data_IF_818009406882
#
_entry.id   IF_818009406882
#
_cell.length_a   1.000
_cell.length_b   1.000
_cell.length_c   1.000
_cell.angle_alpha   90.00
_cell.angle_beta   90.00
_cell.angle_gamma   90.00
#
_symmetry.space_group_name_H-M   'P 1'
#
loop_
_entity.id
_entity.type
_entity.pdbx_description
1 polymer ?
#
# COMPACT_ATOMS: atom_id res chain seq x y z
N UNK A 1 -5.86 -1.45 14.87
CA UNK A 1 -5.61 -1.14 16.11
C UNK A 1 -4.23 -0.22 16.20
N UNK A 2 -2.73 -0.31 15.94
CA UNK A 2 -2.12 0.48 15.92
C UNK A 2 -2.31 1.77 14.83
N UNK A 3 -2.77 1.12 13.68
CA UNK A 3 -2.89 1.65 12.42
C UNK A 3 -4.23 2.91 12.45
N UNK A 4 -5.17 2.40 12.68
CA UNK A 4 -6.62 3.33 12.94
C UNK A 4 -6.12 4.24 14.16
N UNK A 5 -5.35 3.86 15.56
CA UNK A 5 -5.07 4.86 16.68
C UNK A 5 -4.65 5.71 16.13
N UNK A 6 -3.48 5.82 15.01
CA UNK A 6 -3.11 7.11 14.64
C UNK A 6 -4.22 7.81 13.84
N UNK A 7 -4.66 7.16 13.26
CA UNK A 7 -6.07 8.02 12.26
C UNK A 7 -6.92 9.00 13.00
N UNK A 8 -7.22 8.16 14.13
CA UNK A 8 -8.04 8.84 15.63
C UNK A 8 -7.18 10.54 15.79
N UNK A 9 -5.88 9.43 15.99
CA UNK A 9 -5.33 10.89 16.81
C UNK A 9 -5.15 12.14 16.00
N UNK A 10 -4.50 11.76 14.85
CA UNK A 10 -4.91 13.02 13.33
C UNK A 10 -5.97 13.53 13.52
N UNK A 11 -7.37 12.93 13.47
CA UNK A 11 -8.96 13.36 14.09
C UNK A 11 -9.07 14.58 14.77
N UNK A 12 -8.41 13.86 16.74
CA UNK A 12 -8.71 14.26 17.51
C UNK A 12 -7.12 15.68 17.44
N UNK A 13 -6.49 15.83 16.62
CA UNK A 13 -5.35 16.86 16.46
C UNK A 13 -5.53 18.02 15.81
N UNK A 14 -7.01 17.68 14.80
CA UNK A 14 -7.03 18.44 13.95
C UNK A 14 -8.25 19.50 14.74
N UNK A 15 -8.97 18.50 15.74
CA UNK A 15 -10.29 19.16 16.53
C UNK A 15 -9.41 20.02 17.44
N UNK A 16 -8.81 19.48 17.86
CA UNK A 16 -7.47 20.61 18.99
C UNK A 16 -7.06 21.71 18.18
N UNK A 17 -6.78 21.60 17.41
CA UNK A 17 -6.26 22.75 16.39
C UNK A 17 -6.78 23.92 15.77
N UNK A 18 -8.41 23.42 15.66
CA UNK A 18 -9.42 24.18 15.56
C UNK A 18 -9.93 24.89 16.72
N UNK A 19 -10.45 24.34 17.71
CA UNK A 19 -11.10 24.88 18.80
C UNK A 19 -9.43 26.02 19.27
N UNK A 20 -8.37 25.68 19.24
CA UNK A 20 -7.51 26.78 18.75
C UNK A 20 -6.90 28.21 18.39
N UNK A 21 -8.10 28.00 17.27
CA UNK A 21 -7.39 29.01 16.26
C UNK A 21 -8.88 29.92 16.71
N UNK A 22 -9.71 30.45 16.92
CA UNK A 22 -10.44 31.57 18.08
C UNK A 22 -9.71 32.66 19.11
N UNK A 23 -8.76 31.56 19.52
CA UNK A 23 -7.88 32.56 20.48
C UNK A 23 -6.59 32.92 20.15
N UNK A 24 -6.19 33.22 18.41
CA UNK A 24 -5.15 34.09 18.62
C UNK A 24 -5.05 35.42 18.28
N UNK A 25 -4.91 36.48 18.39
CA UNK A 25 -4.79 37.88 18.62
C UNK A 25 -3.82 38.37 17.56
N UNK A 26 -4.51 38.63 16.68
CA UNK A 26 -3.77 39.87 15.51
C UNK A 26 -3.28 39.71 14.47
N UNK A 27 -2.41 38.60 14.45
CA UNK A 27 -1.84 37.80 12.99
C UNK A 27 -2.65 36.84 12.36
N UNK A 28 -3.30 37.51 11.24
CA UNK A 28 -3.98 36.86 10.04
C UNK A 28 -3.12 35.59 9.09
N UNK A 29 -1.84 36.08 9.22
CA UNK A 29 -0.82 34.94 8.63
C UNK A 29 -0.57 33.97 9.31
N UNK A 30 -0.68 33.51 10.31
CA UNK A 30 -0.92 32.55 11.50
C UNK A 30 -2.18 31.82 11.81
N UNK A 31 -2.98 32.53 11.87
CA UNK A 31 -4.93 32.45 11.86
C UNK A 31 -5.03 31.49 10.29
N UNK A 32 -4.49 32.33 8.94
CA UNK A 32 -4.48 31.35 7.49
C UNK A 32 -3.12 29.86 7.66
N UNK A 33 -2.04 30.14 7.99
CA UNK A 33 -1.46 28.86 8.47
C UNK A 33 -1.94 27.90 9.48
N UNK A 34 -2.18 27.99 10.29
CA UNK A 34 -3.25 26.75 11.40
C UNK A 34 -4.20 26.48 10.66
N UNK A 35 -5.27 26.89 9.81
CA UNK A 35 -6.35 26.78 9.04
C UNK A 35 -5.90 25.57 8.20
N UNK A 36 -4.75 26.09 7.65
CA UNK A 36 -4.35 25.22 6.34
C UNK A 36 -3.70 23.63 7.50
N UNK A 37 -2.97 23.95 8.23
CA UNK A 37 -2.78 22.98 8.72
C UNK A 37 -3.51 22.01 9.72
N UNK A 38 -4.36 22.40 10.35
CA UNK A 38 -6.25 21.61 10.36
C UNK A 38 -6.08 21.14 9.36
N UNK A 39 -6.65 21.64 8.31
CA UNK A 39 -7.39 21.13 7.52
C UNK A 39 -6.39 19.55 6.73
N UNK A 40 -5.27 20.03 6.86
CA UNK A 40 -4.15 18.85 5.88
C UNK A 40 -4.48 17.59 6.88
N UNK A 41 -4.14 17.92 8.21
CA UNK A 41 -4.17 16.94 9.18
C UNK A 41 -5.57 16.19 9.18
N UNK A 42 -7.23 16.86 9.20
CA UNK A 42 -8.04 16.60 8.76
C UNK A 42 -8.51 15.35 7.92
N UNK A 43 -7.97 15.62 7.07
CA UNK A 43 -7.63 15.09 5.24
C UNK A 43 -6.80 13.51 5.59
N UNK A 44 -5.19 14.05 6.80
CA UNK A 44 -4.64 12.85 6.92
C UNK A 44 -5.48 12.15 7.67
N UNK A 45 -5.73 12.50 8.83
CA UNK A 45 -6.91 11.32 9.69
C UNK A 45 -8.05 10.52 8.91
N UNK A 46 -8.99 11.32 7.95
CA UNK A 46 -10.26 10.98 7.25
C UNK A 46 -9.76 9.80 6.36
N UNK A 47 -8.58 9.82 5.66
CA UNK A 47 -7.96 8.93 4.78
C UNK A 47 -7.00 8.15 5.28
N UNK A 48 -6.63 7.72 6.42
CA UNK A 48 -5.82 6.56 6.98
C UNK A 48 -6.38 5.57 7.15
N UNK A 49 -7.72 5.58 7.39
CA UNK A 49 -8.55 4.15 7.41
C UNK A 49 -8.49 3.44 6.19
N UNK A 50 -8.88 4.16 5.33
CA UNK A 50 -9.15 3.96 4.20
C UNK A 50 -7.97 3.45 3.57
N UNK A 51 -6.69 4.14 3.67
CA UNK A 51 -5.16 3.62 2.83
C UNK A 51 -4.73 2.29 3.52
N UNK A 52 -5.17 2.11 4.87
CA UNK A 52 -5.04 0.52 5.14
C UNK A 52 -5.28 -0.26 5.13
N UNK A 53 -6.81 -0.24 4.74
CA UNK A 53 -7.91 -0.87 4.39
C UNK A 53 -7.36 -1.49 2.51
N UNK A 54 -7.19 -0.56 1.64
CA UNK A 54 -6.32 -0.64 0.51
C UNK A 54 -5.22 -0.94 0.47
N UNK A 55 -4.56 -0.40 0.89
CA UNK A 55 -3.01 -1.63 1.28
C UNK A 55 -3.30 -3.33 1.47
N UNK A 56 -4.51 -3.27 2.37
CA UNK A 56 -4.29 -4.85 2.85
C UNK A 56 -5.14 -5.44 1.16
N UNK A 57 -5.72 -5.14 1.02
CA UNK A 57 -6.74 -5.48 -0.98
C UNK A 57 -5.79 -5.54 -1.71
N UNK A 58 -4.63 -4.61 -1.65
CA UNK A 58 -3.89 -4.78 -2.55
C UNK A 58 -2.34 -5.64 -2.22
N UNK A 59 -2.43 -6.22 -0.94
CA UNK A 59 -1.41 -7.10 -0.71
C UNK A 59 -2.04 -8.51 -0.87
N UNK A 60 -3.60 -8.35 -0.57
CA UNK A 60 -4.31 -9.88 -1.11
C UNK A 60 -4.00 -9.82 -2.37
N UNK A 61 -4.27 -9.39 -3.74
CA UNK A 61 -4.25 -9.28 -4.80
C UNK A 61 -2.23 -10.25 -5.18
N UNK A 62 -1.29 -9.19 -4.82
CA UNK A 62 -0.05 -9.29 -4.70
C UNK A 62 0.26 -11.01 -4.39
N UNK A 63 -0.86 -11.32 -3.11
CA UNK A 63 -0.25 -12.38 -2.33
C UNK A 63 -0.88 -13.50 -3.33
N UNK A 64 -1.54 -13.45 -4.09
CA UNK A 64 -2.58 -14.49 -4.89
C UNK A 64 -1.65 -14.55 -6.19
N UNK A 65 -1.32 -13.16 -6.85
CA UNK A 65 -0.04 -13.11 -7.82
C UNK A 65 1.05 -13.79 -7.57
N UNK A 66 2.02 -13.94 -6.93
CA UNK A 66 2.94 -14.54 -5.76
C UNK A 66 2.57 -15.87 -5.51
N UNK A 67 1.59 -16.08 -5.21
CA UNK A 67 1.34 -17.85 -5.05
C UNK A 67 1.17 -18.74 -6.59
N UNK A 68 0.73 -17.96 -7.63
CA UNK A 68 0.33 -18.48 -8.70
C UNK A 68 1.95 -18.37 -9.38
N UNK A 69 3.04 -17.77 -9.41
CA UNK A 69 4.28 -17.49 -9.78
C UNK A 69 5.07 -18.27 -9.08
N UNK A 70 4.76 -18.62 -7.70
CA UNK A 70 5.40 -19.48 -7.12
C UNK A 70 4.96 -21.26 -7.46
N UNK A 71 3.58 -21.26 -7.88
CA UNK A 71 3.38 -22.49 -8.81
C UNK A 71 3.92 -22.91 -9.74
N UNK A 72 4.07 -21.49 -10.88
CA UNK A 72 4.61 -21.97 -12.45
C UNK A 72 6.63 -22.61 -12.17
N UNK A 73 7.20 -21.44 -10.81
CA UNK A 73 8.19 -21.75 -10.63
C UNK A 73 8.66 -23.15 -10.48
N UNK A 74 8.09 -23.48 -9.44
CA UNK A 74 8.21 -25.10 -8.71
C UNK A 74 8.01 -25.76 -10.00
N UNK A 75 6.85 -25.85 -11.02
CA UNK A 75 6.33 -26.77 -11.67
C UNK A 75 7.63 -26.88 -12.96
N UNK A 76 8.50 -26.15 -13.15
CA UNK A 76 9.22 -25.74 -13.78
C UNK A 76 11.00 -25.40 -13.55
N UNK A 77 11.10 -26.19 -12.50
CA UNK A 77 12.00 -26.32 -11.45
C UNK A 77 13.38 -25.14 -11.45
N UNK A 78 12.30 -23.67 -11.32
CA UNK A 78 12.80 -22.32 -11.02
C UNK A 78 13.46 -22.54 -9.55
N UNK A 79 14.16 -21.94 -9.18
CA UNK A 79 14.48 -21.73 -7.82
C UNK A 79 13.77 -20.88 -7.11
N UNK A 80 13.17 -21.07 -6.27
CA UNK A 80 12.02 -20.39 -5.60
C UNK A 80 12.59 -19.62 -4.25
N UNK A 81 12.35 -18.28 -4.14
CA UNK A 81 12.59 -17.47 -2.91
C UNK A 81 12.47 -18.25 -0.96
N UNK A 82 13.13 -18.22 -0.53
CA UNK A 82 13.24 -19.01 0.92
C UNK A 82 11.85 -18.94 1.50
N UNK A 83 11.19 -17.27 1.43
CA UNK A 83 10.03 -16.69 2.35
C UNK A 83 9.27 -17.47 2.00
N UNK A 84 8.81 -18.09 0.80
CA UNK A 84 7.97 -18.66 0.39
C UNK A 84 7.37 -19.71 1.19
N UNK A 85 7.92 -20.12 2.43
CA UNK A 85 6.97 -21.11 3.39
C UNK A 85 7.21 -20.88 5.05
N UNK A 86 7.80 -19.31 5.29
CA UNK A 86 7.80 -18.35 6.93
C UNK A 86 6.23 -18.18 6.99
N UNK A 87 6.24 -18.06 8.34
CA UNK A 87 5.11 -17.20 8.69
C UNK A 87 4.95 -15.93 8.09
N UNK A 88 3.44 -15.28 7.97
CA UNK A 88 3.39 -13.93 7.55
C UNK A 88 3.52 -13.06 8.33
N UNK A 89 4.40 -12.08 8.19
CA UNK A 89 4.50 -10.30 9.28
C UNK A 89 3.09 -9.97 9.69
N UNK A 90 3.41 -9.77 10.70
CA UNK A 90 2.02 -9.27 11.09
C UNK A 90 1.84 -7.54 11.03
N UNK A 91 3.01 -7.36 10.54
CA UNK A 91 2.55 -5.72 10.14
C UNK A 91 2.50 -5.80 8.64
N UNK A 92 1.26 -5.26 8.46
CA UNK A 92 1.08 -5.02 6.74
C UNK A 92 2.40 -4.36 6.25
N UNK A 93 2.91 -3.26 6.38
CA UNK A 93 4.03 -2.83 5.42
C UNK A 93 5.18 -3.82 5.54
N UNK A 94 5.22 -4.74 6.90
CA UNK A 94 6.74 -5.81 6.26
C UNK A 94 5.90 -6.65 5.27
N UNK A 95 4.71 -7.22 5.76
CA UNK A 95 3.98 -8.28 4.78
C UNK A 95 4.33 -7.76 3.61
N UNK A 96 3.81 -6.83 3.06
CA UNK A 96 3.52 -6.10 1.47
C UNK A 96 4.59 -5.63 0.56
N UNK A 97 6.16 -5.57 1.89
CA UNK A 97 7.58 -5.78 1.06
C UNK A 97 7.47 -6.98 0.94
N UNK A 98 7.51 -7.83 1.61
CA UNK A 98 7.67 -9.15 1.72
C UNK A 98 7.50 -9.45 0.02
N UNK A 99 6.80 -9.72 0.03
CA UNK A 99 5.27 -10.09 -1.24
C UNK A 99 6.44 -9.37 -2.29
N UNK A 100 5.96 -8.31 -2.41
CA UNK A 100 7.05 -7.17 -3.25
C UNK A 100 8.23 -7.54 -4.14
N UNK A 101 8.92 -7.88 -2.93
CA UNK A 101 10.55 -8.34 -3.05
C UNK A 101 10.34 -10.19 -3.68
N UNK A 102 9.60 -10.73 -2.76
CA UNK A 102 9.55 -12.29 -3.74
C UNK A 102 8.98 -12.29 -5.37
N UNK A 103 8.06 -11.44 -5.28
CA UNK A 103 7.94 -11.24 -7.39
C UNK A 103 9.19 -10.74 -7.74
N UNK A 104 9.54 -9.49 -7.21
CA UNK A 104 10.79 -9.34 -8.08
C UNK A 104 11.53 -10.43 -8.45
N UNK A 105 12.37 -11.25 -7.10
CA UNK A 105 12.83 -12.37 -6.89
C UNK A 105 12.55 -13.33 -8.42
N UNK A 106 11.16 -13.63 -8.62
CA UNK A 106 10.57 -14.28 -9.41
C UNK A 106 10.73 -13.72 -11.01
N UNK A 107 10.24 -12.87 -10.62
CA UNK A 107 10.06 -12.05 -12.32
C UNK A 107 12.00 -11.54 -12.91
N UNK A 108 13.05 -11.77 -12.00
CA UNK A 108 13.97 -12.24 -12.80
C UNK A 108 14.50 -12.95 -13.01
N UNK A 109 13.92 -14.15 -12.42
CA UNK A 109 13.90 -15.31 -12.92
C UNK A 109 13.40 -16.05 -14.44
N UNK A 110 11.82 -15.76 -14.22
CA UNK A 110 11.52 -15.81 -15.29
C UNK A 110 11.85 -14.81 -16.77
N UNK A 111 12.08 -13.71 -16.49
CA UNK A 111 12.79 -13.19 -17.79
C UNK A 111 14.32 -13.73 -17.99
N UNK A 112 15.52 -13.98 -16.96
CA UNK A 112 16.02 -15.26 -17.15
C UNK A 112 16.14 -16.18 -18.01
N UNK A 113 14.80 -16.96 -18.37
CA UNK A 113 14.24 -17.48 -19.64
C UNK A 113 13.41 -17.20 -20.01
N UNK A 114 13.76 -16.32 -21.33
CA UNK A 114 12.02 -15.96 -21.75
C UNK A 114 11.97 -16.41 -22.67
N UNK A 115 12.88 -17.15 -23.61
CA UNK A 115 13.10 -18.11 -24.64
C UNK A 115 11.37 -19.39 -24.29
N UNK A 116 11.49 -19.51 -22.90
CA UNK A 116 10.66 -20.54 -22.83
C UNK A 116 9.17 -19.56 -22.15
N UNK A 117 8.35 -20.70 -23.75
CA UNK A 117 6.84 -20.29 -23.48
C UNK A 117 6.19 -19.95 -22.02
N UNK A 118 6.37 -21.15 -21.21
CA UNK A 118 5.76 -21.09 -19.42
C UNK A 118 6.14 -19.64 -18.60
N UNK A 119 7.04 -19.35 -18.77
CA UNK A 119 7.81 -18.20 -18.60
C UNK A 119 7.55 -16.47 -19.13
N UNK A 120 7.36 -16.60 -20.20
CA UNK A 120 6.59 -15.58 -20.65
C UNK A 120 4.97 -15.60 -20.55
N UNK A 121 4.44 -16.54 -20.20
CA UNK A 121 3.37 -17.03 -19.87
C UNK A 121 3.17 -16.74 -18.25
N UNK A 122 4.43 -16.79 -16.97
CA UNK A 122 4.50 -16.17 -15.92
C UNK A 122 4.62 -14.79 -15.77
N UNK A 123 5.30 -14.60 -16.74
CA UNK A 123 5.39 -12.55 -16.56
C UNK A 123 4.71 -12.21 -16.84
N UNK A 124 3.31 -12.68 -18.38
CA UNK A 124 1.97 -12.28 -18.27
C UNK A 124 1.27 -11.81 -16.96
N UNK A 125 0.75 -12.83 -16.47
CA UNK A 125 0.51 -13.36 -15.38
C UNK A 125 0.38 -12.20 -14.30
N UNK A 126 2.04 -12.22 -14.10
CA UNK A 126 2.11 -11.14 -13.06
C UNK A 126 2.33 -9.56 -13.08
N UNK A 127 2.16 -9.58 -14.28
CA UNK A 127 2.21 -7.92 -14.59
C UNK A 127 0.67 -7.74 -15.00
N UNK A 128 0.08 -9.13 -14.86
CA UNK A 128 -1.65 -8.68 -14.66
C UNK A 128 -2.41 -8.69 -13.09
N UNK A 129 -1.45 -9.00 -12.35
CA UNK A 129 -1.64 -8.71 -10.34
C UNK A 129 -0.78 -7.91 -10.59
N UNK A 130 -0.42 -6.92 -10.61
CA UNK A 130 0.81 -5.64 -10.67
C UNK A 130 -0.41 -4.69 -11.13
N UNK A 131 -1.06 -5.00 -12.39
CA UNK A 131 -2.45 -3.87 -12.91
C UNK A 131 -3.45 -3.48 -12.13
N UNK A 132 -3.43 -4.91 -11.39
CA UNK A 132 -4.84 -5.18 -10.74
C UNK A 132 -4.64 -4.49 -9.41
N UNK A 133 -3.39 -4.82 -8.75
CA UNK A 133 -3.41 -4.05 -7.64
C UNK A 133 -2.93 -3.08 -7.12
N UNK A 134 -2.31 -1.89 -8.85
CA UNK A 134 -2.49 -1.01 -9.13
C UNK A 134 -3.45 0.01 -9.22
N UNK A 135 -4.81 -0.60 -9.64
CA UNK A 135 -6.27 -0.39 -9.56
C UNK A 135 -6.50 -0.04 -8.27
N UNK A 136 -6.32 -0.79 -7.51
CA UNK A 136 -6.39 -0.41 -5.75
C UNK A 136 -5.86 1.33 -5.08
N UNK A 137 -4.81 1.19 -5.77
CA UNK A 137 -4.19 2.54 -5.17
C UNK A 137 -4.68 3.59 -6.34
N UNK A 138 -4.87 3.36 -7.63
CA UNK A 138 -5.82 4.44 -8.49
C UNK A 138 -7.20 5.29 -7.67
N UNK A 139 -8.12 4.02 -6.86
CA UNK A 139 -8.78 4.55 -6.69
C UNK A 139 -8.64 5.45 -4.99
N UNK A 140 -7.28 5.13 -4.36
CA UNK A 140 -7.15 5.97 -2.93
C UNK A 140 -6.41 7.30 -3.58
N UNK A 141 -6.19 7.45 -4.39
CA UNK A 141 -5.62 8.38 -5.15
C UNK A 141 -6.61 9.53 -5.55
N UNK A 142 -7.88 8.98 -6.44
CA UNK A 142 -8.97 9.36 -6.92
C UNK A 142 -9.99 9.70 -5.74
N UNK A 143 -9.75 8.97 -4.72
CA UNK A 143 -10.67 9.61 -3.36
C UNK A 143 -10.17 10.40 -2.50
N UNK A 144 -8.74 10.92 -2.81
CA UNK A 144 -7.73 11.91 -2.05
C UNK A 144 -7.77 13.26 -2.65
N UNK A 145 -8.35 13.03 -4.10
CA UNK A 145 -8.41 14.33 -4.76
C UNK A 145 -9.71 14.65 -4.93
N UNK A 146 -11.23 13.87 -4.43
CA UNK A 146 -12.49 14.12 -3.96
C UNK A 146 -12.59 14.64 -2.91
N UNK A 147 -11.62 14.82 -2.19
CA UNK A 147 -11.65 14.75 -0.62
C UNK A 147 -11.18 16.60 -0.57
#
# INVERSE_FOLDING_TARGET
MFYESIGMLLGGAAESLAAGADDASGDEREARRRRQITTLVRRLGAVWTDLFAALAEETAILEATLAGALQAARANELPVPPSAGGAAPADPLERYRAVMRELDELLIGFHAREEEAWAGEAVRRVRRGLADAAEVQGRIVDAMLAA
#
